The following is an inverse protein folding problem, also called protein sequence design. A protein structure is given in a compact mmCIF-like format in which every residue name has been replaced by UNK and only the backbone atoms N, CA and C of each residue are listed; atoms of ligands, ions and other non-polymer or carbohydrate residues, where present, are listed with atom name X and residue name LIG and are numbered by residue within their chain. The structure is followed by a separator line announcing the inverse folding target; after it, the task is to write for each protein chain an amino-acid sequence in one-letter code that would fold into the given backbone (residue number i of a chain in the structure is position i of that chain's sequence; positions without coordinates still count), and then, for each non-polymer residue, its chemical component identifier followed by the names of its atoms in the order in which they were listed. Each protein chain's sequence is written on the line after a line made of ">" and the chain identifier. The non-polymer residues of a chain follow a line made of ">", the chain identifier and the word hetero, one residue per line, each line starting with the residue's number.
data_IF_256956728431
#
_entry.id   IF_256956728431
#
_cell.length_a   1.000
_cell.length_b   1.000
_cell.length_c   1.000
_cell.angle_alpha   90.00
_cell.angle_beta   90.00
_cell.angle_gamma   90.00
#
_symmetry.space_group_name_H-M   'P 1'
#
loop_
_entity.id
_entity.type
_entity.pdbx_description
1 polymer ?
#
# COMPACT_ATOMS: atom_id res chain seq x y z
N UNK A 1 8.41 0.61 -4.47
CA UNK A 1 7.75 1.74 -3.27
C UNK A 1 8.52 2.96 -3.02
N UNK A 2 8.27 4.47 -3.28
CA UNK A 2 9.12 5.14 -2.85
C UNK A 2 8.06 6.44 -2.33
N UNK A 3 8.64 7.81 -1.76
CA UNK A 3 8.04 8.61 -1.58
C UNK A 3 8.74 9.71 -1.18
N UNK A 4 8.26 11.09 -1.51
CA UNK A 4 8.97 12.39 -2.03
C UNK A 4 8.22 13.36 -1.40
N UNK A 5 8.95 14.00 -0.38
CA UNK A 5 8.21 15.57 0.39
C UNK A 5 7.97 16.16 -0.53
N UNK A 6 7.53 17.67 -0.35
CA UNK A 6 7.22 18.65 -1.22
C UNK A 6 8.55 19.28 -1.91
N UNK A 7 9.66 18.76 -1.70
CA UNK A 7 10.96 19.84 -1.83
C UNK A 7 11.07 19.60 -3.77
N UNK A 8 10.30 18.39 -4.34
CA UNK A 8 10.63 17.46 -5.45
C UNK A 8 9.83 17.60 -6.48
N UNK A 9 9.68 17.97 -7.64
CA UNK A 9 8.60 18.18 -8.84
C UNK A 9 8.52 16.74 -8.93
N UNK A 10 6.83 15.95 -9.25
CA UNK A 10 6.43 15.20 -9.96
C UNK A 10 7.64 15.05 -10.97
N UNK A 11 7.88 15.22 -11.99
CA UNK A 11 8.89 15.11 -12.80
C UNK A 11 10.12 14.71 -12.08
N UNK A 12 10.62 15.05 -11.34
CA UNK A 12 11.83 15.22 -10.69
C UNK A 12 12.06 13.60 -10.18
N UNK A 13 11.07 13.33 -9.35
CA UNK A 13 9.82 11.94 -8.51
C UNK A 13 10.32 10.97 -9.45
N UNK A 14 8.79 11.13 -10.56
CA UNK A 14 8.92 10.02 -12.21
C UNK A 14 10.61 9.57 -12.34
N UNK A 15 11.12 10.62 -12.73
CA UNK A 15 12.77 10.21 -13.41
C UNK A 15 13.46 8.94 -12.24
N UNK A 16 13.23 9.39 -10.80
CA UNK A 16 13.90 8.82 -9.86
C UNK A 16 12.98 7.37 -9.92
N UNK A 17 11.46 7.44 -9.90
CA UNK A 17 10.67 6.20 -9.73
C UNK A 17 11.06 5.38 -10.69
N UNK A 18 11.22 5.40 -12.30
CA UNK A 18 10.99 5.18 -13.79
C UNK A 18 12.68 3.83 -13.74
N UNK A 19 13.33 4.80 -12.77
CA UNK A 19 14.78 3.35 -12.70
C UNK A 19 14.30 2.26 -11.77
N UNK A 20 13.39 2.39 -11.10
CA UNK A 20 13.27 0.62 -10.17
C UNK A 20 12.00 -0.02 -11.13
N UNK A 21 11.15 0.12 -12.27
CA UNK A 21 10.37 -0.23 -12.65
C UNK A 21 10.08 -1.69 -13.24
N UNK A 22 12.02 -2.04 -13.02
CA UNK A 22 12.21 -3.57 -12.71
C UNK A 22 11.99 -4.55 -12.01
N UNK A 23 11.85 -3.43 -10.60
CA UNK A 23 11.53 -4.32 -9.24
C UNK A 23 9.69 -4.95 -10.00
N UNK A 24 8.86 -4.26 -10.37
CA UNK A 24 7.47 -4.24 -10.79
C UNK A 24 6.92 -3.62 -12.06
N UNK A 25 7.24 -4.51 -13.25
CA UNK A 25 6.84 -3.93 -14.47
C UNK A 25 5.83 -4.49 -14.42
N UNK A 26 4.68 -4.52 -14.30
CA UNK A 26 3.32 -5.23 -14.56
C UNK A 26 2.06 -4.12 -14.83
N UNK A 27 2.78 -2.97 -13.65
CA UNK A 27 1.39 -2.19 -13.16
C UNK A 27 2.43 -1.08 -12.31
N UNK A 28 2.45 0.90 -12.79
CA UNK A 28 2.68 1.61 -12.08
C UNK A 28 2.12 2.45 -11.95
N UNK A 29 2.02 3.07 -10.67
CA UNK A 29 1.06 4.11 -10.09
C UNK A 29 1.88 5.27 -9.11
N UNK A 30 1.65 6.77 -9.44
CA UNK A 30 2.09 7.96 -8.64
C UNK A 30 0.83 8.75 -8.34
N UNK A 31 0.69 8.94 -6.87
CA UNK A 31 -0.35 9.68 -6.73
C UNK A 31 0.19 10.57 -5.67
N UNK A 32 -0.33 11.75 -6.13
CA UNK A 32 -0.19 13.16 -4.83
C UNK A 32 -0.98 13.16 -3.81
N UNK A 33 -0.13 13.30 -2.69
CA UNK A 33 -0.92 13.01 -1.20
C UNK A 33 -1.27 14.26 -0.65
N UNK A 34 -0.93 15.25 -1.12
CA UNK A 34 -1.08 16.82 -1.01
C UNK A 34 -0.04 17.03 0.08
N UNK A 35 0.76 16.32 1.14
CA UNK A 35 1.91 16.33 1.36
C UNK A 35 3.40 15.91 1.28
N UNK A 36 3.53 14.57 0.25
CA UNK A 36 4.50 14.41 -0.65
C UNK A 36 3.55 13.30 -2.05
N UNK A 37 4.24 12.79 -2.67
CA UNK A 37 4.84 11.54 -3.80
C UNK A 37 4.59 10.37 -3.13
N UNK A 38 3.26 9.08 -3.35
CA UNK A 38 3.82 8.50 -3.61
C UNK A 38 3.65 7.35 -4.81
N UNK A 39 4.84 6.32 -4.90
CA UNK A 39 4.62 5.48 -6.20
C UNK A 39 5.24 4.33 -5.85
N UNK A 40 4.36 3.37 -6.80
CA UNK A 40 4.38 2.17 -6.51
C UNK A 40 4.50 1.14 -8.19
N UNK A 41 5.70 0.22 -7.79
CA UNK A 41 5.09 -0.78 -9.12
C UNK A 41 5.04 -1.88 -8.62
N UNK A 42 4.47 -2.33 -9.60
CA UNK A 42 3.64 -3.94 -9.05
C UNK A 42 4.38 -5.14 -10.20
N UNK A 43 4.84 -6.04 -9.58
CA UNK A 43 4.99 -7.27 -9.75
C UNK A 43 3.93 -8.19 -9.47
N UNK A 44 2.60 -8.49 -10.45
CA UNK A 44 1.44 -9.72 -10.14
C UNK A 44 2.01 -10.93 -10.53
N UNK A 45 1.95 -11.18 -9.23
CA UNK A 45 2.06 -12.91 -9.33
C UNK A 45 1.24 -13.79 -9.78
N UNK A 46 -0.55 -12.93 -9.52
CA UNK A 46 -1.94 -13.72 -9.77
C UNK A 46 -2.60 -12.76 -10.29
N UNK A 47 -2.36 -12.69 -11.91
CA UNK A 47 -3.47 -11.41 -12.73
C UNK A 47 -3.16 -10.41 -12.09
N UNK A 48 -3.96 -9.18 -13.26
CA UNK A 48 -3.51 -7.48 -13.85
C UNK A 48 -4.68 -7.05 -13.21
N UNK A 49 -5.84 -7.26 -11.97
CA UNK A 49 -6.77 -6.83 -11.58
C UNK A 49 -5.91 -5.61 -10.87
N UNK A 50 -7.00 -4.70 -11.00
CA UNK A 50 -6.29 -3.02 -11.04
C UNK A 50 -6.86 -3.17 -9.09
N UNK A 51 -7.55 -3.73 -8.95
CA UNK A 51 -8.26 -3.44 -7.41
C UNK A 51 -6.93 -4.12 -6.37
N UNK A 52 -6.39 -4.76 -6.69
CA UNK A 52 -4.77 -4.57 -6.07
C UNK A 52 -3.61 -3.66 -5.90
N UNK A 53 -4.18 -2.96 -6.91
CA UNK A 53 -3.43 -1.90 -6.84
C UNK A 53 -2.77 -0.68 -6.32
N UNK A 54 -1.61 -0.47 -5.88
CA UNK A 54 -1.17 0.25 -4.59
C UNK A 54 -0.73 1.74 -5.45
N UNK A 55 -0.95 2.95 -4.51
CA UNK A 55 -1.16 2.95 -2.82
C UNK A 55 -2.78 2.91 -2.82
N UNK A 56 -3.10 2.18 -1.56
CA UNK A 56 -4.16 1.67 -0.85
C UNK A 56 -4.67 3.33 -0.37
N UNK A 57 -6.03 3.53 -0.61
CA UNK A 57 -6.49 4.72 0.27
C UNK A 57 -7.92 4.78 1.01
N UNK A 58 -7.95 5.55 2.61
CA UNK A 58 -8.97 5.18 3.15
C UNK A 58 -8.81 6.19 4.30
N UNK A 59 -9.67 6.67 4.57
CA UNK A 59 -9.91 7.71 5.43
C UNK A 59 -9.80 9.03 5.44
N UNK A 60 -8.82 9.51 4.36
CA UNK A 60 -7.65 10.38 3.73
C UNK A 60 -6.10 9.65 4.36
N UNK A 61 -6.42 8.67 4.65
CA UNK A 61 -4.79 8.24 4.42
C UNK A 61 -4.46 7.36 2.99
N UNK A 62 -3.31 7.48 3.11
CA UNK A 62 -2.79 6.26 2.02
C UNK A 62 -1.69 5.14 2.75
N UNK A 63 -1.34 4.09 2.17
CA UNK A 63 -0.32 3.16 2.21
C UNK A 63 0.42 2.67 0.85
N UNK A 64 1.42 2.51 0.96
CA UNK A 64 2.38 1.63 -0.24
C UNK A 64 2.99 0.56 0.78
N UNK A 65 3.15 -0.86 0.47
CA UNK A 65 3.71 -1.96 0.77
C UNK A 65 4.25 -2.99 0.25
N UNK A 66 5.36 -3.25 0.29
CA UNK A 66 6.10 -4.71 -0.45
C UNK A 66 6.58 -5.04 0.96
N UNK A 67 5.71 -6.36 0.96
CA UNK A 67 5.76 -7.70 1.98
C UNK A 67 4.41 -8.71 1.72
N UNK A 68 4.71 -9.40 2.76
CA UNK A 68 3.35 -10.26 2.63
C UNK A 68 3.33 -10.34 3.83
N UNK A 69 1.59 -10.22 4.49
CA UNK A 69 1.12 -10.71 5.77
C UNK A 69 0.78 -12.44 5.65
N UNK A 70 1.05 -12.71 7.18
CA UNK A 70 0.82 -14.18 6.94
C UNK A 70 -0.60 -13.92 7.75
N UNK A 71 -1.54 -15.50 7.48
CA UNK A 71 -2.64 -14.96 8.26
C UNK A 71 -4.13 -14.09 8.07
N UNK A 72 -3.42 -12.95 7.00
CA UNK A 72 -4.18 -11.53 6.90
C UNK A 72 -5.85 -12.08 6.78
N UNK A 73 -6.11 -13.36 6.29
CA UNK A 73 -7.74 -13.51 6.17
C UNK A 73 -8.44 -13.41 7.31
N UNK A 74 -7.61 -13.92 8.71
CA UNK A 74 -8.59 -14.03 10.27
C UNK A 74 -8.58 -12.51 10.67
N UNK A 75 -7.28 -11.45 10.45
CA UNK A 75 -7.62 -10.06 10.36
C UNK A 75 -8.32 -9.23 9.57
N UNK A 76 -8.73 -9.83 7.84
CA UNK A 76 -9.66 -9.56 7.01
C UNK A 76 -11.39 -9.61 7.80
N UNK A 77 -11.34 -10.31 8.38
CA UNK A 77 -12.69 -11.03 8.62
C UNK A 77 -13.05 -10.48 9.73
N UNK A 78 -12.38 -10.15 10.79
CA UNK A 78 -12.30 -9.37 12.02
C UNK A 78 -12.38 -7.48 11.82
N UNK A 79 -11.80 -7.38 10.79
CA UNK A 79 -12.29 -5.87 10.50
C UNK A 79 -13.39 -5.68 9.54
N UNK A 80 -13.77 -6.99 9.21
CA UNK A 80 -15.74 -7.01 8.63
C UNK A 80 -16.53 -6.93 9.49
N UNK A 81 -16.49 -7.33 10.14
CA UNK A 81 -17.51 -7.58 11.79
C UNK A 81 -17.51 -6.73 12.41
N UNK A 82 -16.28 -5.51 11.88
CA UNK A 82 -16.50 -4.10 12.44
C UNK A 82 -16.60 -3.04 11.29
N UNK A 83 -17.16 -3.60 10.38
CA UNK A 83 -18.17 -3.16 9.36
C UNK A 83 -16.88 -2.10 8.07
N UNK A 84 -16.19 -2.49 8.49
CA UNK A 84 -14.88 -2.55 6.88
C UNK A 84 -15.29 -3.04 6.15
N UNK A 85 -15.07 -2.79 4.61
CA UNK A 85 -15.33 -3.31 3.21
C UNK A 85 -14.00 -3.86 2.65
N UNK A 86 -13.49 -4.48 2.01
CA UNK A 86 -12.80 -4.57 1.44
C UNK A 86 -12.71 -4.81 -0.32
N UNK A 87 -12.31 -4.86 -1.59
CA UNK A 87 -12.78 -4.20 -2.93
C UNK A 87 -11.43 -5.29 -3.37
N UNK A 88 -10.44 -5.81 -2.62
CA UNK A 88 -9.17 -6.72 -3.37
C UNK A 88 -9.12 -7.71 -2.56
N UNK A 89 -8.11 -9.02 -3.09
CA UNK A 89 -7.57 -10.05 -2.30
C UNK A 89 -6.10 -9.39 -1.55
N UNK A 90 -5.95 -8.68 -2.10
CA UNK A 90 -4.52 -7.86 -1.46
C UNK A 90 -4.19 -8.18 0.25
N UNK A 91 -3.42 -8.57 0.81
CA UNK A 91 -3.03 -8.58 2.14
C UNK A 91 -2.89 -7.06 2.57
N UNK A 92 -2.62 -6.32 1.48
CA UNK A 92 -1.98 -4.98 2.21
C UNK A 92 -3.06 -3.96 2.23
N UNK A 93 -4.31 -4.44 1.63
CA UNK A 93 -5.13 -3.64 1.92
C UNK A 93 -5.98 -3.12 3.24
N UNK A 94 -5.78 -4.63 4.01
CA UNK A 94 -6.33 -4.03 5.56
C UNK A 94 -5.26 -3.24 6.48
N UNK A 95 -3.83 -2.52 6.12
CA UNK A 95 -2.84 -2.21 6.63
C UNK A 95 -4.01 -0.66 6.89
N UNK A 96 -4.67 0.29 6.32
CA UNK A 96 -5.07 1.38 6.73
C UNK A 96 -6.39 1.15 7.69
N UNK A 97 -6.81 0.45 7.60
CA UNK A 97 -8.34 -0.29 8.75
C UNK A 97 -7.57 -0.29 9.39
N UNK A 98 -6.79 -1.65 9.89
CA UNK A 98 -6.00 -1.67 10.91
C UNK A 98 -5.14 -0.40 11.26
N UNK A 99 -4.50 0.51 11.17
CA UNK A 99 -4.22 1.57 11.50
C UNK A 99 -5.17 2.74 12.09
N UNK A 100 -6.21 2.68 11.53
CA UNK A 100 -7.42 3.60 11.86
C UNK A 100 -8.19 2.65 13.26
N UNK A 101 -8.13 1.46 13.37
CA UNK A 101 -8.17 0.85 14.66
C UNK A 101 -7.22 0.86 15.84
N UNK A 102 -6.06 0.66 15.47
CA UNK A 102 -5.03 0.38 16.65
C UNK A 102 -3.46 1.55 16.65
N UNK A 103 -4.09 2.55 15.66
CA UNK A 103 -2.90 3.26 15.37
C UNK A 103 -1.12 2.47 15.02
N UNK A 104 -0.03 2.67 15.81
CA UNK A 104 0.63 1.75 15.89
C UNK A 104 1.22 0.53 16.37
N UNK A 105 0.08 0.20 17.37
CA UNK A 105 -0.03 -1.18 18.04
C UNK A 105 -0.28 -2.16 17.04
N UNK A 106 -0.91 -1.61 15.55
CA UNK A 106 -1.15 -2.37 14.99
C UNK A 106 0.34 -3.84 14.16
N UNK A 107 1.13 -2.92 14.62
CA UNK A 107 2.77 -3.62 13.81
C UNK A 107 2.86 -5.02 14.93
N UNK A 108 2.50 -4.67 16.68
CA UNK A 108 2.45 -6.37 17.13
C UNK A 108 1.39 -7.06 16.84
N UNK A 109 0.36 -6.80 16.25
CA UNK A 109 -0.54 -7.76 15.90
C UNK A 109 -0.22 -8.73 14.62
N UNK A 110 0.82 -8.00 13.47
CA UNK A 110 1.02 -8.42 12.12
C UNK A 110 2.18 -9.58 12.35
N UNK A 111 1.77 -10.77 11.62
CA UNK A 111 3.09 -11.95 11.42
C UNK A 111 2.85 -11.62 9.30
N UNK A 112 4.04 -11.05 9.44
CA UNK A 112 4.87 -10.56 8.25
C UNK A 112 5.64 -10.02 7.87
N UNK A 113 6.69 -9.99 6.64
CA UNK A 113 7.81 -9.39 6.00
C UNK A 113 7.34 -8.34 5.38
N UNK A 114 7.27 -6.96 5.75
CA UNK A 114 7.12 -6.18 5.29
C UNK A 114 8.17 -4.93 5.20
N UNK A 115 8.43 -3.95 4.42
CA UNK A 115 8.57 -2.22 3.69
C UNK A 115 7.46 -1.85 3.67
N UNK A 116 7.12 -0.98 4.64
CA UNK A 116 6.37 -0.09 4.09
C UNK A 116 6.00 1.64 4.50
N UNK A 117 4.79 1.97 4.17
CA UNK A 117 4.87 3.69 4.21
C UNK A 117 3.64 4.42 3.88
N UNK A 118 3.17 4.53 5.36
CA UNK A 118 1.62 5.32 5.69
C UNK A 118 1.73 6.48 5.54
#
# INVERSE_FOLDING_TARGET
>A
MGYCGTVMTIKDFKTGFDKTVSRGPDMSRIIDTGKGLLGFHRLAIMGLDESGMQPFAFGGNYVVCNGEIYGFRKLKKELEEKGYSFVSDSDCELLLPLYKEYGTDMFGMLDAEYALII
#
